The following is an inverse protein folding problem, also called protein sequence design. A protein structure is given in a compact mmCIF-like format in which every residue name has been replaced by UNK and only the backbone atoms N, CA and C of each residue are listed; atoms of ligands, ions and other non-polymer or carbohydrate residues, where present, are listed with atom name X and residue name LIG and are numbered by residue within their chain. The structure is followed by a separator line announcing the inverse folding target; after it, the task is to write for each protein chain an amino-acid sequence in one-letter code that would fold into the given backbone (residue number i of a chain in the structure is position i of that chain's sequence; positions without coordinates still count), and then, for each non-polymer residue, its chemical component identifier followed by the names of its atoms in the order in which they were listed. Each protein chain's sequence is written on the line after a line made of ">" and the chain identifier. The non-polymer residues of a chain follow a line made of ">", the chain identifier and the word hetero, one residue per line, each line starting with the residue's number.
data_IF_358489127725
#
_entry.id   IF_358489127725
#
_cell.length_a   1.000
_cell.length_b   1.000
_cell.length_c   1.000
_cell.angle_alpha   90.00
_cell.angle_beta   90.00
_cell.angle_gamma   90.00
#
_symmetry.space_group_name_H-M   'P 1'
#
loop_
_entity.id
_entity.type
_entity.pdbx_description
1 polymer ?
#
# COMPACT_ATOMS: atom_id res chain seq x y z
N UNK A 1 9.50 14.94 10.36
CA UNK A 1 8.11 15.55 10.53
C UNK A 1 7.58 14.85 12.05
N UNK A 2 6.16 15.62 12.03
CA UNK A 2 5.91 15.07 13.46
C UNK A 2 4.84 14.18 13.27
N UNK A 3 4.65 13.00 13.98
CA UNK A 3 3.62 11.66 13.83
C UNK A 3 2.43 12.88 15.18
N UNK A 4 1.27 12.73 14.97
CA UNK A 4 0.20 13.20 15.60
C UNK A 4 -1.21 11.90 15.98
N UNK A 5 -1.65 11.99 17.13
CA UNK A 5 -2.65 11.08 16.90
C UNK A 5 -4.21 11.92 17.57
N UNK A 6 -4.64 11.83 17.14
CA UNK A 6 -6.23 12.21 17.25
C UNK A 6 -7.01 11.39 17.13
N UNK A 7 -7.47 10.93 18.30
CA UNK A 7 -9.14 10.17 18.20
C UNK A 7 -8.89 8.74 17.67
N UNK A 8 -7.67 8.12 18.26
CA UNK A 8 -7.36 7.23 16.90
C UNK A 8 -6.87 7.21 15.72
N UNK A 9 -7.02 8.47 15.13
CA UNK A 9 -6.41 8.87 13.65
C UNK A 9 -4.95 9.07 13.80
N UNK A 10 -4.61 8.56 13.38
CA UNK A 10 -3.07 9.10 13.14
C UNK A 10 -2.72 9.69 11.65
N UNK A 11 -1.91 10.98 12.08
CA UNK A 11 -1.89 11.42 10.61
C UNK A 11 -0.45 12.28 11.30
N UNK A 12 0.38 12.88 9.60
CA UNK A 12 1.65 13.49 9.90
C UNK A 12 1.10 14.68 8.51
N UNK A 13 2.11 15.48 9.01
CA UNK A 13 2.36 16.99 8.33
C UNK A 13 3.89 16.92 7.86
N UNK A 14 3.22 17.20 6.45
CA UNK A 14 4.74 17.67 6.02
C UNK A 14 4.66 19.00 5.35
N UNK A 15 6.04 19.78 6.41
CA UNK A 15 5.57 21.34 5.25
C UNK A 15 5.97 21.17 4.07
N UNK A 16 6.20 21.99 3.01
CA UNK A 16 6.52 21.51 2.13
C UNK A 16 5.88 22.83 0.69
N UNK A 17 7.02 23.58 0.20
CA UNK A 17 6.95 24.89 -0.42
C UNK A 17 5.93 24.15 -2.11
N UNK A 18 4.53 24.01 -2.31
CA UNK A 18 5.06 24.06 -3.66
C UNK A 18 4.71 24.67 -4.50
N UNK A 19 4.72 25.12 -6.19
CA UNK A 19 4.32 26.27 -6.68
C UNK A 19 2.80 26.31 -6.83
N UNK A 20 2.69 27.23 -6.01
CA UNK A 20 0.66 27.92 -6.09
C UNK A 20 0.45 27.08 -4.53
N UNK A 21 -0.42 27.82 -3.87
CA UNK A 21 -0.95 27.16 -2.56
C UNK A 21 -1.78 26.20 -2.36
N UNK A 22 -1.26 25.14 -3.10
CA UNK A 22 -1.31 23.28 -3.11
C UNK A 22 -1.29 22.76 -2.06
N UNK A 23 -2.15 22.32 -1.43
CA UNK A 23 -2.01 21.30 -0.36
C UNK A 23 -2.39 19.81 -0.93
N UNK A 24 -1.40 18.47 -0.50
CA UNK A 24 -1.57 17.24 -1.28
C UNK A 24 -1.82 16.60 -0.11
N UNK A 25 -3.11 15.83 -0.03
CA UNK A 25 -4.04 14.98 1.45
C UNK A 25 -3.84 13.83 0.80
N UNK A 26 -3.58 12.61 1.63
CA UNK A 26 -3.78 11.36 0.90
C UNK A 26 -4.00 10.68 2.31
N UNK A 27 -5.54 10.38 2.26
CA UNK A 27 -5.70 8.88 3.81
C UNK A 27 -5.54 7.65 2.79
N UNK A 28 -4.93 6.83 3.60
CA UNK A 28 -4.53 5.16 3.88
C UNK A 28 -5.21 4.88 4.73
N UNK A 29 -6.29 3.52 4.09
CA UNK A 29 -7.41 2.68 5.04
C UNK A 29 -6.76 1.60 5.04
N UNK A 30 -6.44 0.86 6.17
CA UNK A 30 -5.92 -0.53 6.28
C UNK A 30 -6.42 -1.91 5.61
N UNK A 31 -6.86 -1.54 4.23
CA UNK A 31 -7.68 -2.33 3.93
C UNK A 31 -7.12 -2.34 2.00
N UNK A 32 -7.27 -3.60 2.02
CA UNK A 32 -6.31 -4.25 0.75
C UNK A 32 -6.64 -4.97 0.34
N UNK A 33 -6.36 -5.21 -1.32
CA UNK A 33 -6.73 -6.58 -2.19
C UNK A 33 -6.38 -8.32 -1.43
N UNK A 34 -5.39 -8.55 -0.71
CA UNK A 34 -5.02 -9.49 0.31
C UNK A 34 -5.72 -9.31 1.76
N UNK A 35 -6.70 -9.07 2.23
CA UNK A 35 -7.37 -8.68 3.58
C UNK A 35 -8.69 -9.35 3.46
N UNK A 36 -8.54 -10.67 3.67
CA UNK A 36 -10.00 -11.66 3.70
C UNK A 36 -10.05 -12.07 5.11
N UNK A 37 -8.96 -11.78 6.04
CA UNK A 37 -9.34 -12.36 7.56
C UNK A 37 -9.29 -11.31 8.50
N UNK A 38 -10.55 -11.02 9.08
CA UNK A 38 -9.91 -9.77 10.16
C UNK A 38 -10.44 -10.29 11.71
N UNK A 39 -9.61 -10.27 12.90
CA UNK A 39 -10.99 -10.17 14.12
C UNK A 39 -11.33 -9.13 14.64
N UNK A 40 -12.42 -9.01 15.22
CA UNK A 40 -13.17 -8.24 15.47
C UNK A 40 -12.91 -8.38 16.77
N UNK A 41 -12.24 -7.14 17.32
CA UNK A 41 -12.29 -7.22 19.41
C UNK A 41 -13.57 -7.19 20.08
N UNK A 42 -14.56 -6.58 19.19
CA UNK A 42 -15.62 -6.10 20.56
C UNK A 42 -16.58 -7.38 20.32
N UNK A 43 -16.87 -8.48 19.36
CA UNK A 43 -17.55 -9.71 19.57
C UNK A 43 -16.58 -11.03 19.67
N UNK A 44 -15.34 -10.67 19.50
CA UNK A 44 -14.25 -11.63 19.95
C UNK A 44 -14.41 -13.06 18.72
N UNK A 45 -14.65 -12.46 17.27
CA UNK A 45 -14.82 -13.35 16.33
C UNK A 45 -13.95 -12.93 15.05
N UNK A 46 -13.75 -13.91 14.18
CA UNK A 46 -13.23 -13.92 12.98
C UNK A 46 -14.66 -13.31 12.05
N UNK A 47 -13.64 -12.50 11.19
CA UNK A 47 -15.11 -12.23 10.16
C UNK A 47 -14.20 -12.30 9.10
N UNK A 48 -14.75 -12.76 8.03
CA UNK A 48 -14.48 -12.78 6.81
C UNK A 48 -14.62 -11.56 5.72
N UNK A 49 -14.13 -11.36 4.98
CA UNK A 49 -13.84 -9.79 4.26
C UNK A 49 -14.08 -10.11 2.63
N UNK A 50 -14.88 -9.74 2.11
CA UNK A 50 -15.02 -10.46 0.86
C UNK A 50 -13.91 -9.35 -0.10
N UNK A 51 -13.14 -9.50 -0.52
CA UNK A 51 -12.12 -9.22 -0.91
C UNK A 51 -12.25 -7.61 -2.20
N UNK A 52 -13.33 -8.27 -3.05
CA UNK A 52 -13.84 -7.23 -3.71
C UNK A 52 -14.54 -5.86 -3.35
N UNK A 53 -14.48 -5.96 -2.09
CA UNK A 53 -15.28 -4.48 -1.56
C UNK A 53 -14.10 -3.62 -1.40
N UNK A 54 -12.85 -3.80 -1.60
CA UNK A 54 -12.04 -2.69 -1.49
C UNK A 54 -11.95 -1.77 -2.69
N UNK A 55 -12.56 -2.58 -4.29
CA UNK A 55 -12.42 -1.47 -5.44
C UNK A 55 -14.51 -0.85 -5.45
N UNK A 56 -15.37 -1.68 -4.73
CA UNK A 56 -16.29 -1.53 -4.99
C UNK A 56 -16.54 -0.17 -4.30
N UNK A 57 -15.81 -0.25 -2.55
CA UNK A 57 -15.95 1.00 -2.08
C UNK A 57 -14.92 2.35 -2.36
N UNK A 58 -13.81 2.21 -3.20
CA UNK A 58 -13.37 3.50 -4.36
C UNK A 58 -14.46 4.02 -5.20
N UNK A 59 -15.25 3.04 -5.60
CA UNK A 59 -15.89 3.52 -6.95
C UNK A 59 -17.74 4.17 -5.74
N UNK A 60 -17.34 3.81 -5.37
CA UNK A 60 -19.20 4.16 -4.33
C UNK A 60 -18.51 5.48 -3.79
N UNK A 61 -17.16 5.68 -3.37
CA UNK A 61 -16.78 7.08 -2.72
C UNK A 61 -16.54 7.88 -4.01
N UNK A 62 -16.15 7.61 -5.56
CA UNK A 62 -16.17 8.42 -6.42
C UNK A 62 -18.09 8.47 -7.37
N UNK A 63 -19.03 7.59 -7.18
CA UNK A 63 -19.88 7.90 -7.37
C UNK A 63 -20.18 9.52 -5.91
N UNK A 64 -20.06 9.12 -4.72
CA UNK A 64 -21.18 9.98 -4.23
C UNK A 64 -20.37 11.44 -4.20
N UNK A 65 -18.61 11.55 -4.48
CA UNK A 65 -17.55 12.98 -4.98
C UNK A 65 -18.56 13.64 -6.35
N UNK A 66 -18.55 12.53 -7.32
CA UNK A 66 -18.84 13.62 -8.42
C UNK A 66 -20.69 13.95 -8.28
N UNK A 67 -21.14 14.43 -7.45
CA UNK A 67 -22.02 14.73 -7.15
C UNK A 67 -22.05 15.79 -6.51
N UNK A 68 -21.13 16.26 -5.71
CA UNK A 68 -20.07 16.95 -4.84
C UNK A 68 -19.27 18.01 -5.61
N UNK A 69 -20.11 19.42 -6.35
CA UNK A 69 -19.11 20.52 -6.73
C UNK A 69 -18.00 20.87 -6.29
N UNK A 70 -16.47 20.59 -6.95
CA UNK A 70 -15.20 21.40 -6.68
C UNK A 70 -14.44 19.81 -5.68
N UNK A 71 -15.26 19.02 -4.99
CA UNK A 71 -14.46 17.82 -4.55
C UNK A 71 -13.70 16.99 -5.54
N UNK A 72 -11.95 16.61 -5.60
CA UNK A 72 -12.03 15.99 -6.57
C UNK A 72 -10.59 14.85 -5.91
N UNK A 73 -11.48 13.44 -5.65
CA UNK A 73 -10.63 12.54 -4.93
C UNK A 73 -10.26 11.84 -6.56
N UNK A 74 -8.91 11.30 -6.24
CA UNK A 74 -8.10 10.56 -7.03
C UNK A 74 -8.07 8.80 -5.95
N UNK A 75 -8.19 8.04 -6.21
CA UNK A 75 -8.01 6.43 -5.14
C UNK A 75 -7.51 5.24 -6.69
N UNK A 76 -6.61 5.05 -5.35
CA UNK A 76 -5.13 3.92 -5.83
C UNK A 76 -6.02 2.36 -4.56
N UNK A 77 -5.24 1.26 -4.40
CA UNK A 77 -5.59 0.29 -4.08
C UNK A 77 -4.37 -0.52 -4.08
N UNK A 78 -3.44 -0.77 -3.02
CA UNK A 78 -2.23 -1.62 -2.92
C UNK A 78 -2.96 -3.15 -2.25
N UNK A 79 -1.96 -3.81 -2.00
CA UNK A 79 -1.69 -4.91 -1.28
C UNK A 79 -2.20 -5.03 -0.02
N UNK A 80 -2.17 -4.10 1.05
CA UNK A 80 -2.56 -3.59 2.20
C UNK A 80 -3.52 -2.35 2.44
N UNK A 81 -3.47 -0.98 1.16
CA UNK A 81 -4.05 0.49 1.91
C UNK A 81 -4.98 0.68 0.56
N UNK A 82 -6.04 1.59 0.77
CA UNK A 82 -7.11 2.17 0.16
C UNK A 82 -6.29 3.52 -0.17
N UNK A 83 -5.59 3.70 -1.06
CA UNK A 83 -5.42 5.22 -0.95
C UNK A 83 -6.26 6.05 -1.52
N UNK A 84 -6.60 7.23 -0.95
CA UNK A 84 -8.05 8.44 -1.25
C UNK A 84 -6.90 9.51 -1.31
N UNK A 85 -6.40 10.21 -2.67
CA UNK A 85 -5.56 11.59 -2.74
C UNK A 85 -6.29 12.52 -3.08
N UNK A 86 -6.07 13.67 -2.52
CA UNK A 86 -7.12 14.95 -2.83
C UNK A 86 -5.63 15.81 -3.13
N UNK A 87 -6.17 16.98 -4.01
CA UNK A 87 -5.63 18.43 -4.39
C UNK A 87 -6.70 19.46 -3.58
N UNK A 88 -6.13 19.95 -2.66
CA UNK A 88 -6.59 21.16 -2.74
C UNK A 88 -5.98 22.56 -2.31
N UNK A 89 -7.08 23.56 -2.14
CA UNK A 89 -5.94 24.86 -1.49
C UNK A 89 -5.48 24.92 -0.10
N UNK A 90 -5.00 25.59 0.18
CA UNK A 90 -4.61 26.63 1.82
C UNK A 90 -6.27 27.32 2.10
N UNK A 91 -7.30 28.07 1.46
CA UNK A 91 -8.21 28.40 1.69
C UNK A 91 -9.26 27.36 1.51
N UNK A 92 -9.47 26.35 0.56
CA UNK A 92 -10.35 25.38 0.58
C UNK A 92 -10.32 24.34 1.64
N UNK A 93 -9.35 24.26 2.05
CA UNK A 93 -8.81 23.12 2.71
C UNK A 93 -9.79 22.17 4.15
N UNK A 94 -10.18 23.18 4.79
CA UNK A 94 -11.10 22.92 5.72
C UNK A 94 -12.78 21.97 5.34
N UNK A 95 -13.39 22.97 3.78
CA UNK A 95 -14.53 22.63 3.82
C UNK A 95 -14.14 21.04 3.15
N UNK A 96 -13.15 21.19 2.05
CA UNK A 96 -12.31 20.00 1.39
C UNK A 96 -12.28 18.31 2.57
N UNK A 97 -11.67 18.99 3.30
CA UNK A 97 -11.22 17.60 4.15
C UNK A 97 -12.35 17.44 4.72
N UNK A 98 -13.37 18.46 5.29
CA UNK A 98 -14.59 18.24 6.23
C UNK A 98 -15.88 16.95 5.77
N UNK A 99 -15.76 17.88 4.42
CA UNK A 99 -16.58 16.46 3.67
C UNK A 99 -16.13 15.31 3.05
N UNK A 100 -14.77 15.07 2.63
CA UNK A 100 -13.89 13.79 2.21
C UNK A 100 -14.07 13.52 3.62
N UNK A 101 -14.07 13.67 4.89
CA UNK A 101 -13.65 13.00 5.92
C UNK A 101 -15.57 12.31 6.62
N UNK A 102 -16.35 13.44 6.09
CA UNK A 102 -17.93 13.13 6.45
C UNK A 102 -18.40 11.98 5.41
N UNK A 103 -18.12 12.02 4.53
CA UNK A 103 -18.16 11.03 3.11
C UNK A 103 -17.72 10.34 3.84
N UNK A 104 -16.81 9.55 4.04
CA UNK A 104 -16.29 8.53 4.48
C UNK A 104 -16.36 8.13 5.99
N UNK A 105 -16.78 8.33 6.58
CA UNK A 105 -16.93 8.15 8.21
C UNK A 105 -18.26 8.17 8.67
N UNK A 106 -19.13 9.96 8.52
CA UNK A 106 -20.20 10.04 8.89
C UNK A 106 -21.66 9.30 7.79
N UNK A 107 -21.28 9.55 6.63
CA UNK A 107 -22.75 9.19 5.61
C UNK A 107 -23.03 7.96 5.87
N UNK A 108 -24.38 7.62 6.21
CA UNK A 108 -24.88 6.18 6.08
C UNK A 108 -24.45 5.26 4.68
N UNK A 109 -24.12 4.02 4.79
CA UNK A 109 -24.58 3.60 3.29
C UNK A 109 -25.28 3.34 2.63
N UNK A 110 -25.07 3.82 1.43
CA UNK A 110 -26.78 4.05 0.39
C UNK A 110 -26.54 2.41 -0.41
N UNK A 111 -27.83 1.70 -0.34
CA UNK A 111 -27.44 0.77 -1.25
C UNK A 111 -27.90 0.52 -2.66
N UNK A 112 -28.13 1.93 -3.35
CA UNK A 112 -28.39 2.40 -4.58
C UNK A 112 -27.15 2.93 -5.09
N UNK A 113 -25.92 3.05 -4.18
CA UNK A 113 -25.24 4.40 -4.73
C UNK A 113 -23.99 2.46 -4.77
N UNK A 114 -24.35 1.73 -3.64
CA UNK A 114 -23.77 0.05 -3.63
C UNK A 114 -23.90 -0.08 -5.01
N UNK A 115 -25.10 -0.48 -5.67
CA UNK A 115 -25.27 -1.25 -6.75
C UNK A 115 -24.76 -0.85 -7.89
N UNK A 116 -24.43 0.99 -8.17
CA UNK A 116 -24.03 1.19 -9.01
C UNK A 116 -22.43 1.20 -9.07
N UNK A 117 -22.14 1.39 -7.41
CA UNK A 117 -20.79 1.08 -7.63
C UNK A 117 -20.30 -0.26 -8.03
N UNK A 118 -20.93 -1.41 -7.78
CA UNK A 118 -20.87 -2.69 -7.88
C UNK A 118 -21.12 -2.84 -9.58
N UNK A 119 -21.87 -2.40 -9.85
CA UNK A 119 -22.00 -2.47 -11.87
C UNK A 119 -20.58 -1.86 -12.72
N UNK A 120 -20.25 -0.70 -12.12
CA UNK A 120 -19.10 0.22 -12.45
C UNK A 120 -17.86 -0.63 -12.10
N UNK A 121 -17.19 -1.12 -10.68
CA UNK A 121 -16.78 -1.65 -10.63
C UNK A 121 -16.29 -3.67 -11.85
N UNK A 122 -17.38 -3.77 -11.87
CA UNK A 122 -17.15 -5.77 -12.69
C UNK A 122 -17.38 -4.78 -14.24
N UNK A 123 -17.49 -3.58 -14.16
CA UNK A 123 -17.46 -3.19 -16.14
C UNK A 123 -16.26 -3.14 -16.40
N UNK A 124 -15.48 -2.27 -14.89
CA UNK A 124 -13.50 -2.02 -15.08
C UNK A 124 -12.68 -2.68 -15.28
N UNK A 125 -13.32 -4.30 -14.06
CA UNK A 125 -12.54 -5.19 -14.13
C UNK A 125 -13.26 -6.01 -15.13
N UNK A 126 -13.85 -6.08 -16.11
CA UNK A 126 -13.81 -6.68 -17.32
C UNK A 126 -13.42 -6.80 -18.53
N UNK A 127 -12.89 -4.80 -18.43
CA UNK A 127 -11.75 -4.20 -19.29
C UNK A 127 -10.81 -5.00 -19.12
N UNK A 128 -9.94 -4.89 -17.49
CA UNK A 128 -8.82 -5.13 -17.56
C UNK A 128 -8.16 -6.68 -17.65
N UNK A 129 -9.56 -7.32 -17.51
CA UNK A 129 -9.28 -8.93 -17.38
C UNK A 129 -8.65 -9.54 -18.91
N UNK A 130 -8.95 -8.66 -19.33
CA UNK A 130 -7.82 -9.07 -20.83
C UNK A 130 -6.77 -8.39 -21.17
N UNK A 131 -6.14 -7.62 -20.13
CA UNK A 131 -4.83 -7.40 -19.91
C UNK A 131 -3.90 -8.10 -19.28
N UNK A 132 -3.05 -8.06 -19.92
CA UNK A 132 -1.59 -9.44 -19.71
C UNK A 132 -1.16 -9.40 -18.50
N UNK A 133 -0.77 -7.97 -18.75
CA UNK A 133 0.06 -7.25 -17.14
C UNK A 133 -0.50 -7.19 -16.21
N UNK A 134 -2.07 -7.07 -15.97
CA UNK A 134 -2.90 -7.03 -14.98
C UNK A 134 -2.79 -8.46 -14.52
N UNK A 135 -3.47 -9.56 -15.59
CA UNK A 135 -3.44 -10.51 -14.94
C UNK A 135 -2.44 -11.42 -14.38
N UNK A 136 -1.00 -11.36 -14.85
CA UNK A 136 -0.17 -11.58 -14.56
C UNK A 136 0.57 -10.96 -12.99
N UNK A 137 0.45 -10.22 -13.02
CA UNK A 137 -0.24 -9.17 -11.79
C UNK A 137 -0.56 -10.19 -10.83
N UNK A 138 -1.48 -10.04 -10.74
CA UNK A 138 -2.98 -10.72 -10.25
C UNK A 138 -2.42 -12.40 -9.56
N UNK A 139 -1.79 -13.38 -10.78
CA UNK A 139 -1.40 -14.13 -10.90
C UNK A 139 0.08 -14.79 -9.40
N UNK A 140 1.07 -13.45 -10.44
CA UNK A 140 2.30 -13.51 -8.99
C UNK A 140 1.68 -12.88 -7.38
N UNK A 141 0.90 -12.10 -7.57
CA UNK A 141 0.03 -11.88 -5.93
C UNK A 141 -0.05 -13.00 -5.00
N UNK A 142 -0.73 -14.28 -5.76
CA UNK A 142 -0.81 -15.46 -5.32
C UNK A 142 0.35 -16.07 -4.54
N UNK A 143 1.54 -15.67 -4.67
CA UNK A 143 2.83 -16.52 -4.48
C UNK A 143 3.66 -15.67 -3.20
N UNK A 144 3.42 -13.90 -3.45
CA UNK A 144 4.11 -13.02 -2.87
C UNK A 144 3.26 -12.79 -1.68
N UNK A 145 2.02 -13.02 -1.77
CA UNK A 145 1.45 -12.81 -0.89
C UNK A 145 0.28 -14.34 -0.40
N UNK A 146 1.53 -15.45 0.31
CA UNK A 146 0.82 -16.93 0.10
C UNK A 146 0.04 -17.10 1.89
N UNK A 147 0.95 -16.60 2.72
CA UNK A 147 0.44 -16.15 3.93
C UNK A 147 -1.04 -15.44 4.38
N UNK A 148 -1.27 -14.30 3.01
CA UNK A 148 -2.54 -13.62 3.10
C UNK A 148 -3.49 -14.28 2.50
N UNK A 149 -3.38 -15.48 2.07
CA UNK A 149 -4.21 -16.96 1.63
C UNK A 149 -5.26 -15.87 0.45
N UNK A 150 -4.25 -14.70 -0.05
CA UNK A 150 -4.72 -14.08 -1.50
C UNK A 150 -4.87 -15.20 -2.80
N UNK A 151 -5.47 -15.02 -3.57
CA UNK A 151 -6.01 -16.27 -4.78
C UNK A 151 -6.81 -14.92 -5.82
N UNK A 152 -5.90 -15.43 -7.12
CA UNK A 152 -6.66 -14.58 -8.19
C UNK A 152 -8.33 -14.90 -8.69
N UNK A 153 -8.61 -16.54 -8.35
CA UNK A 153 -9.59 -16.93 -8.73
C UNK A 153 -10.64 -16.42 -7.63
N UNK A 154 -10.65 -16.30 -6.28
CA UNK A 154 -11.48 -16.12 -5.26
C UNK A 154 -11.33 -14.70 -5.27
N UNK A 155 -10.46 -13.53 -5.77
CA UNK A 155 -10.65 -12.25 -5.79
C UNK A 155 -12.20 -11.89 -7.01
N UNK A 156 -11.58 -12.96 -7.88
CA UNK A 156 -12.62 -13.01 -9.36
C UNK A 156 -14.22 -13.41 -8.96
N UNK A 157 -14.25 -14.30 -7.83
CA UNK A 157 -15.60 -15.44 -7.55
C UNK A 157 -16.26 -14.24 -6.16
N UNK A 158 -15.67 -13.46 -5.84
CA UNK A 158 -16.09 -12.60 -4.70
C UNK A 158 -16.85 -11.01 -5.73
N UNK A 159 -16.36 -10.94 -6.78
CA UNK A 159 -17.22 -9.99 -7.16
C UNK A 159 -18.29 -10.18 -7.74
N UNK A 160 -18.56 -11.37 -7.98
CA UNK A 160 -19.48 -12.09 -8.93
C UNK A 160 -20.44 -12.18 -7.78
N UNK A 161 -19.83 -12.50 -6.45
CA UNK A 161 -21.05 -13.04 -5.37
C UNK A 161 -21.61 -11.97 -4.47
N UNK A 162 -20.46 -10.92 -4.69
CA UNK A 162 -20.26 -9.53 -3.29
C UNK A 162 -21.75 -9.17 -3.48
N UNK A 163 -22.69 -8.92 -1.74
CA UNK A 163 -23.71 -8.54 -1.26
C UNK A 163 -23.72 -7.33 -1.07
N UNK A 164 -24.78 -6.71 -0.63
CA UNK A 164 -24.65 -5.52 0.33
C UNK A 164 -24.26 -5.82 1.61
N UNK A 165 -24.88 -6.52 2.56
CA UNK A 165 -24.70 -7.14 3.50
C UNK A 165 -22.75 -7.67 3.62
N UNK A 166 -22.16 -8.05 2.79
CA UNK A 166 -20.87 -8.16 2.44
C UNK A 166 -20.27 -6.95 2.82
N UNK A 167 -20.55 -5.60 1.66
CA UNK A 167 -20.41 -4.30 1.91
C UNK A 167 -20.29 -3.69 3.08
N UNK A 168 -21.31 -3.96 3.86
CA UNK A 168 -21.78 -3.10 5.19
C UNK A 168 -20.88 -3.67 7.05
N UNK A 169 -20.40 -5.50 5.84
CA UNK A 169 -19.52 -5.86 7.01
C UNK A 169 -18.33 -5.22 7.00
N UNK A 170 -17.86 -5.17 5.66
CA UNK A 170 -16.51 -4.40 5.05
C UNK A 170 -16.56 -3.29 5.63
N UNK A 171 -17.59 -2.43 5.35
CA UNK A 171 -17.56 -0.97 5.51
C UNK A 171 -17.20 -0.48 6.98
N UNK A 172 -18.13 -1.33 7.78
CA UNK A 172 -18.39 -1.35 9.70
C UNK A 172 -16.97 -1.28 10.14
N UNK A 173 -16.41 -3.01 9.68
CA UNK A 173 -15.31 -3.11 10.32
C UNK A 173 -13.77 -2.60 9.84
N UNK A 174 -13.55 -2.35 8.50
CA UNK A 174 -12.48 -1.60 7.94
C UNK A 174 -12.59 0.11 7.93
N UNK A 175 -13.27 0.56 7.76
CA UNK A 175 -13.40 1.88 7.64
C UNK A 175 -13.10 2.33 8.59
N UNK A 176 -12.77 2.88 9.89
CA UNK A 176 -12.53 3.18 10.82
C UNK A 176 -11.27 3.93 10.83
N UNK A 177 -11.99 5.55 11.85
CA UNK A 177 -10.50 6.18 12.28
C UNK A 177 -9.06 5.30 12.48
N UNK A 178 -8.98 4.57 13.25
CA UNK A 178 -7.94 3.32 14.06
C UNK A 178 -6.99 2.86 12.83
N UNK A 179 -7.89 2.63 12.10
CA UNK A 179 -7.44 1.59 10.54
C UNK A 179 -7.01 2.84 9.33
N UNK A 180 -6.84 3.80 9.84
CA UNK A 180 -6.63 5.07 8.97
C UNK A 180 -5.14 5.81 9.27
N UNK A 181 -4.68 6.25 8.25
CA UNK A 181 -3.68 7.46 8.20
C UNK A 181 -3.40 8.54 7.16
N UNK A 182 -3.86 9.71 7.83
CA UNK A 182 -3.63 10.63 7.30
C UNK A 182 -2.61 11.54 7.15
N UNK A 183 -1.62 11.83 5.57
CA UNK A 183 -1.17 12.32 5.28
C UNK A 183 -1.07 13.64 4.63
N UNK A 184 -0.72 14.61 5.07
CA UNK A 184 -0.90 16.13 4.40
C UNK A 184 0.08 16.64 4.45
N UNK A 185 0.60 17.24 2.45
CA UNK A 185 1.90 18.01 1.93
C UNK A 185 1.56 19.28 1.60
N UNK A 186 2.56 19.97 2.09
CA UNK A 186 1.95 21.88 2.10
C UNK A 186 2.27 22.24 2.89
N UNK A 187 1.87 23.73 2.51
CA UNK A 187 2.27 24.89 3.30
C UNK A 187 1.30 25.45 4.64
N UNK A 188 1.68 24.37 5.88
CA UNK A 188 0.16 24.18 7.14
C UNK A 188 1.04 24.56 8.02
N UNK A 189 1.52 25.94 8.40
CA UNK A 189 2.40 26.24 9.69
C UNK A 189 1.74 26.25 10.78
N UNK A 190 0.31 26.04 11.09
CA UNK A 190 -0.73 26.12 12.14
C UNK A 190 -2.01 24.90 12.18
N UNK A 191 -1.87 23.66 11.93
CA UNK A 191 -2.72 23.14 11.71
C UNK A 191 -3.91 23.33 13.00
N UNK A 192 -3.46 23.38 14.00
CA UNK A 192 -4.72 23.74 15.07
C UNK A 192 -6.04 25.10 14.94
N UNK A 193 -5.30 25.71 13.59
CA UNK A 193 -6.63 26.50 13.12
C UNK A 193 -7.29 25.94 12.70
N UNK A 194 -7.12 24.92 12.10
CA UNK A 194 -8.32 23.95 10.60
C UNK A 194 -9.23 23.72 11.28
N UNK A 195 -10.52 23.65 11.10
CA UNK A 195 -12.06 23.38 11.19
C UNK A 195 -12.04 21.78 11.16
N UNK A 196 -11.15 20.63 10.59
CA UNK A 196 -10.96 19.68 10.02
C UNK A 196 -10.29 19.13 11.03
N UNK A 197 -9.34 19.76 11.87
CA UNK A 197 -8.77 19.07 13.67
C UNK A 197 -9.71 19.19 14.47
N UNK A 198 -10.73 20.06 14.48
CA UNK A 198 -11.72 20.41 15.69
C UNK A 198 -13.14 18.96 15.45
N UNK A 199 -12.91 18.55 13.95
CA UNK A 199 -13.86 17.36 13.46
C UNK A 199 -12.99 16.35 13.57
N UNK A 200 -11.69 15.96 13.96
CA UNK A 200 -11.18 14.72 14.41
C UNK A 200 -11.36 14.42 16.02
N UNK A 201 -11.12 15.69 16.69
CA UNK A 201 -11.31 16.00 18.14
C UNK A 201 -12.22 15.82 18.68
N UNK A 202 -13.38 15.71 18.33
CA UNK A 202 -14.69 15.97 18.33
C UNK A 202 -15.96 15.06 17.72
N UNK A 203 -15.27 14.21 17.16
CA UNK A 203 -15.83 13.18 16.33
C UNK A 203 -16.49 11.60 17.50
N UNK A 204 -17.36 11.18 17.42
CA UNK A 204 -17.96 10.01 18.15
C UNK A 204 -17.21 8.85 16.91
N UNK A 205 -16.32 8.28 17.17
CA UNK A 205 -15.68 7.28 16.59
C UNK A 205 -15.68 5.86 17.13
N UNK A 206 -15.89 4.68 16.62
CA UNK A 206 -15.65 3.78 17.27
C UNK A 206 -14.00 3.40 17.73
N UNK A 207 -14.14 3.29 18.53
CA UNK A 207 -12.78 2.35 18.57
C UNK A 207 -12.96 0.97 18.36
N UNK A 208 -11.82 0.57 17.42
CA UNK A 208 -11.98 -0.71 16.81
C UNK A 208 -10.91 -1.15 16.61
N UNK A 209 -10.16 -1.74 17.31
CA UNK A 209 -8.97 -3.03 17.45
C UNK A 209 -9.26 -4.12 16.10
N UNK A 210 -8.90 -3.38 14.92
CA UNK A 210 -8.62 -4.29 13.79
C UNK A 210 -7.32 -5.56 14.21
N UNK A 211 -7.22 -6.88 14.44
CA UNK A 211 -6.01 -7.28 13.73
C UNK A 211 -6.72 -8.37 12.78
N UNK A 212 -5.70 -7.84 11.55
CA UNK A 212 -5.34 -8.70 10.63
C UNK A 212 -5.11 -9.98 10.75
N UNK A 213 -6.39 -11.43 10.46
CA UNK A 213 -5.55 -12.33 10.50
C UNK A 213 -4.85 -13.07 8.89
N UNK A 214 -3.50 -13.62 9.54
CA UNK A 214 -2.81 -14.27 8.42
C UNK A 214 -2.74 -15.69 8.73
N UNK A 215 -3.00 -16.40 7.63
CA UNK A 215 -2.46 -18.31 7.94
C UNK A 215 -1.34 -18.31 7.89
N UNK A 216 -0.57 -18.65 9.23
CA UNK A 216 0.44 -19.24 9.04
C UNK A 216 0.91 -20.38 7.95
N UNK A 217 2.14 -19.99 6.87
CA UNK A 217 2.43 -21.18 6.17
C UNK A 217 3.60 -21.24 6.16
N UNK A 218 4.14 -22.77 6.40
CA UNK A 218 5.51 -22.73 6.32
C UNK A 218 6.23 -22.31 4.61
N UNK A 219 6.73 -21.48 4.97
CA UNK A 219 7.72 -20.47 3.99
C UNK A 219 8.62 -21.82 3.61
N UNK A 220 8.97 -22.54 4.51
CA UNK A 220 10.32 -23.42 4.06
C UNK A 220 9.39 -24.69 2.91
N UNK A 221 8.06 -24.95 2.65
CA UNK A 221 7.78 -25.47 1.22
C UNK A 221 7.84 -24.48 0.22
N UNK A 222 7.66 -23.15 0.00
CA UNK A 222 8.05 -22.32 -0.82
C UNK A 222 9.51 -22.77 -1.48
N UNK A 223 9.50 -23.65 -2.19
CA UNK A 223 10.31 -23.95 -3.38
C UNK A 223 10.82 -22.81 -4.43
N UNK A 224 12.24 -22.71 -5.04
CA UNK A 224 12.06 -22.19 -6.06
C UNK A 224 11.05 -22.74 -7.47
N UNK A 225 10.31 -22.00 -8.05
CA UNK A 225 9.18 -22.15 -8.85
C UNK A 225 9.53 -21.63 -10.54
N UNK A 226 9.31 -22.18 -11.43
CA UNK A 226 8.87 -21.55 -12.96
C UNK A 226 7.63 -21.95 -13.62
N UNK A 227 7.25 -20.79 -13.54
CA UNK A 227 5.65 -21.33 -14.45
C UNK A 227 5.63 -20.58 -15.77
N UNK A 228 5.66 -21.54 -16.40
CA UNK A 228 5.64 -20.97 -17.98
C UNK A 228 4.03 -21.37 -18.57
N UNK A 229 3.55 -20.19 -18.65
CA UNK A 229 2.00 -20.00 -19.71
C UNK A 229 2.59 -19.67 -20.55
N UNK A 230 2.32 -20.59 -21.43
CA UNK A 230 2.08 -20.58 -23.02
C UNK A 230 1.34 -19.20 -23.56
N UNK A 231 1.63 -18.13 -23.90
CA UNK A 231 0.25 -17.21 -24.49
C UNK A 231 1.02 -16.34 -25.57
N UNK A 232 0.32 -15.60 -26.10
CA UNK A 232 0.87 -14.75 -27.44
C UNK A 232 1.66 -13.78 -27.37
N UNK A 233 1.75 -12.74 -26.39
CA UNK A 233 2.06 -11.84 -25.50
C UNK A 233 3.09 -12.04 -24.73
N UNK A 234 4.97 -11.82 -24.84
CA UNK A 234 5.86 -11.95 -23.83
C UNK A 234 5.78 -11.01 -22.54
N UNK A 235 4.78 -11.33 -21.72
CA UNK A 235 5.09 -10.62 -20.63
C UNK A 235 5.77 -11.71 -19.68
N UNK A 236 7.24 -11.12 -18.77
CA UNK A 236 7.85 -11.65 -18.00
C UNK A 236 7.78 -11.21 -16.02
N UNK A 237 7.08 -11.43 -15.15
CA UNK A 237 7.53 -11.21 -14.10
C UNK A 237 8.18 -11.84 -13.14
N UNK A 238 8.85 -11.81 -12.53
CA UNK A 238 9.46 -12.17 -11.41
C UNK A 238 9.47 -12.12 -9.39
N UNK A 239 9.36 -12.79 -8.88
CA UNK A 239 9.26 -12.46 -7.75
C UNK A 239 11.06 -13.45 -6.88
N UNK A 240 11.38 -12.29 -5.66
CA UNK A 240 12.20 -12.72 -4.99
C UNK A 240 11.78 -12.56 -3.73
N UNK A 241 11.26 -13.53 -2.93
CA UNK A 241 10.87 -13.68 -1.13
C UNK A 241 11.86 -13.50 -0.83
N UNK A 242 11.74 -12.65 0.30
CA UNK A 242 13.04 -12.95 1.54
C UNK A 242 12.31 -13.45 2.85
N UNK A 243 12.75 -13.90 3.38
CA UNK A 243 12.45 -14.55 4.59
C UNK A 243 13.98 -14.64 5.94
N UNK A 244 13.24 -13.47 7.15
CA UNK A 244 13.88 -13.09 7.85
C UNK A 244 13.92 -13.96 9.07
N UNK A 245 14.98 -14.72 9.67
CA UNK A 245 14.84 -15.36 10.70
C UNK A 245 14.65 -15.02 12.48
N UNK A 246 16.06 -13.45 11.80
CA UNK A 246 16.10 -12.91 12.80
C UNK A 246 14.47 -11.83 13.34
N UNK A 247 13.60 -11.90 13.94
CA UNK A 247 12.23 -11.68 14.44
C UNK A 247 12.46 -10.11 15.38
N UNK A 248 12.96 -9.90 15.90
CA UNK A 248 13.92 -8.62 15.42
C UNK A 248 14.33 -7.41 14.61
N UNK A 249 14.65 -8.33 13.43
CA UNK A 249 14.66 -7.31 12.12
C UNK A 249 13.46 -6.52 11.85
N UNK A 250 13.70 -5.63 12.33
CA UNK A 250 12.88 -3.76 11.75
C UNK A 250 12.31 -3.95 10.71
N UNK A 251 11.07 -3.42 10.33
CA UNK A 251 10.13 -2.84 8.59
C UNK A 251 11.21 -2.27 8.26
N UNK A 252 11.82 -1.16 8.75
CA UNK A 252 12.25 -0.35 8.14
C UNK A 252 13.46 -1.03 7.93
N UNK A 253 14.30 -1.94 8.44
CA UNK A 253 15.93 -2.53 7.79
C UNK A 253 15.18 -3.04 6.44
N UNK A 254 13.94 -3.78 6.84
CA UNK A 254 14.01 -4.88 5.80
C UNK A 254 13.44 -3.81 4.32
N UNK A 255 13.32 -2.71 4.45
CA UNK A 255 12.70 -1.70 3.23
C UNK A 255 14.22 -1.58 2.57
N UNK A 256 15.12 -0.60 3.80
CA UNK A 256 16.58 -0.26 3.39
C UNK A 256 17.08 -1.35 2.47
N UNK A 257 17.55 -2.67 3.16
CA UNK A 257 18.19 -4.03 2.12
C UNK A 257 17.60 -4.14 1.21
N UNK A 258 16.21 -4.13 0.53
CA UNK A 258 15.39 -4.67 -0.27
C UNK A 258 14.90 -3.51 -1.53
N UNK A 259 15.37 -2.81 -0.38
CA UNK A 259 15.66 -1.64 -1.88
C UNK A 259 16.96 -1.23 -2.62
N UNK A 260 18.17 -1.46 -1.87
CA UNK A 260 19.02 -1.57 -2.46
C UNK A 260 19.04 -2.88 -3.34
N UNK A 261 19.10 -4.08 -2.80
CA UNK A 261 19.23 -5.16 -3.82
C UNK A 261 17.84 -4.78 -4.79
N UNK A 262 17.27 -4.20 -4.89
CA UNK A 262 16.12 -4.08 -6.03
C UNK A 262 16.78 -3.05 -7.14
N UNK A 263 17.14 -1.68 -6.01
CA UNK A 263 17.65 -0.56 -7.26
C UNK A 263 19.40 -1.42 -7.96
N UNK A 264 19.96 -2.81 -7.30
CA UNK A 264 21.08 -2.79 -7.76
C UNK A 264 20.87 -3.81 -9.34
N UNK A 265 19.86 -4.50 -8.58
CA UNK A 265 19.41 -6.12 -9.62
C UNK A 265 18.50 -5.50 -10.73
N UNK A 266 17.25 -4.28 -10.61
CA UNK A 266 16.43 -3.97 -11.56
C UNK A 266 16.38 -2.44 -11.58
N UNK A 267 17.10 -1.86 -11.35
CA UNK A 267 16.88 -0.14 -11.23
C UNK A 267 15.58 0.17 -10.76
N UNK A 268 14.71 0.87 -11.82
CA UNK A 268 13.65 1.04 -11.18
C UNK A 268 12.18 0.43 -11.93
N UNK A 269 12.95 -0.88 -12.29
CA UNK A 269 12.17 -2.08 -13.32
C UNK A 269 11.52 -2.95 -11.48
N UNK A 270 11.16 -2.85 -10.46
CA UNK A 270 10.66 -3.43 -9.03
C UNK A 270 10.23 -2.54 -8.18
N UNK A 271 9.05 -3.49 -7.89
CA UNK A 271 8.72 -3.18 -6.92
C UNK A 271 8.76 -3.79 -5.60
N UNK A 272 9.12 -3.53 -4.36
CA UNK A 272 9.79 -3.65 -2.72
C UNK A 272 8.70 -3.81 -2.46
N UNK A 273 8.03 -4.50 -1.65
CA UNK A 273 7.07 -5.16 -0.75
C UNK A 273 7.39 -5.20 0.39
N UNK A 274 7.42 -4.66 1.87
CA UNK A 274 7.31 -4.74 2.81
C UNK A 274 6.15 -5.35 3.74
N UNK A 275 5.72 -6.01 3.63
CA UNK A 275 4.81 -6.55 4.45
C UNK A 275 5.33 -7.39 5.68
N UNK A 276 4.59 -7.37 6.81
CA UNK A 276 5.11 -7.60 8.52
C UNK A 276 5.52 -9.32 8.16
N UNK A 277 5.25 -9.84 6.92
CA UNK A 277 5.27 -11.10 6.86
C UNK A 277 6.30 -11.84 5.59
N UNK A 278 5.94 -11.40 4.58
CA UNK A 278 6.24 -11.99 2.99
C UNK A 278 6.96 -10.69 2.79
N UNK A 279 8.06 -10.28 3.08
CA UNK A 279 8.88 -9.11 1.91
C UNK A 279 9.14 -10.12 0.64
N UNK A 280 9.04 -9.23 -0.04
CA UNK A 280 9.48 -9.70 -1.23
C UNK A 280 9.95 -8.23 -2.52
N UNK A 281 10.54 -8.85 -3.28
CA UNK A 281 10.81 -7.84 -4.87
C UNK A 281 10.45 -8.81 -5.75
N UNK A 282 9.20 -7.78 -6.50
CA UNK A 282 8.68 -8.13 -7.81
C UNK A 282 8.88 -7.14 -8.99
N UNK A 283 9.64 -7.69 -9.93
CA UNK A 283 10.24 -7.14 -11.09
C UNK A 283 9.54 -7.72 -12.39
N UNK A 284 10.02 -6.50 -13.39
CA UNK A 284 9.38 -6.47 -14.44
C UNK A 284 9.78 -6.48 -15.84
N UNK A 285 9.24 -7.38 -16.48
CA UNK A 285 10.05 -7.44 -18.42
C UNK A 285 11.85 -7.42 -17.71
N UNK A 286 12.16 -8.29 -16.95
CA UNK A 286 13.76 -8.64 -17.15
C UNK A 286 13.81 -9.64 -17.51
N UNK A 287 15.05 -10.29 -17.70
CA UNK A 287 15.65 -12.07 -17.48
C UNK A 287 15.47 -12.36 -16.26
N UNK A 288 15.09 -13.87 -17.33
CA UNK A 288 14.54 -14.97 -15.53
C UNK A 288 15.47 -15.05 -15.16
N UNK A 289 16.18 -15.44 -14.37
CA UNK A 289 17.76 -15.07 -14.22
C UNK A 289 17.45 -15.77 -12.42
N UNK A 290 18.80 -16.76 -11.64
CA UNK A 290 18.72 -17.35 -10.66
C UNK A 290 19.53 -15.65 -10.17
N UNK A 291 18.76 -15.05 -9.28
CA UNK A 291 19.26 -13.69 -8.76
C UNK A 291 20.15 -13.89 -7.77
N UNK A 292 19.40 -14.85 -6.73
CA UNK A 292 20.01 -14.70 -5.01
C UNK A 292 21.27 -15.07 -5.06
N UNK A 293 22.21 -15.95 -6.29
CA UNK A 293 23.80 -15.74 -6.47
C UNK A 293 24.08 -14.68 -6.53
N UNK A 294 23.39 -13.52 -7.10
CA UNK A 294 24.19 -12.07 -6.56
C UNK A 294 23.82 -10.82 -5.91
N UNK A 295 22.69 -11.09 -5.20
CA UNK A 295 22.44 -10.64 -4.08
C UNK A 295 23.40 -9.88 -3.38
N UNK A 296 24.30 -10.86 -3.29
CA UNK A 296 26.17 -10.28 -1.97
C UNK A 296 26.98 -9.39 -2.90
N UNK A 297 26.61 -9.49 -4.09
CA UNK A 297 27.36 -8.52 -4.67
C UNK A 297 26.82 -7.28 -5.07
N UNK A 298 25.55 -7.08 -5.23
CA UNK A 298 25.07 -5.67 -4.97
C UNK A 298 25.48 -4.54 -3.87
N UNK A 299 25.96 -5.45 -3.06
CA UNK A 299 27.19 -4.03 -1.40
C UNK A 299 27.67 -3.66 -1.98
N UNK A 300 28.83 -4.38 -2.86
CA UNK A 300 30.00 -3.35 -3.39
C UNK A 300 29.92 -2.16 -3.18
N UNK A 301 30.53 -0.96 -2.86
CA UNK A 301 31.00 0.50 -2.88
C UNK A 301 30.77 1.26 -4.04
N UNK A 302 31.49 0.94 -5.01
CA UNK A 302 31.17 1.52 -6.66
C UNK A 302 29.83 1.46 -6.89
N UNK A 303 29.09 0.52 -6.89
CA UNK A 303 27.28 0.45 -7.11
C UNK A 303 26.71 1.31 -5.83
N UNK A 304 27.28 1.27 -4.46
CA UNK A 304 26.35 1.51 -3.71
C UNK A 304 26.12 2.98 -3.80
N UNK A 305 26.77 3.54 -3.93
CA UNK A 305 27.07 5.13 -3.88
C UNK A 305 26.00 5.43 -5.43
N UNK A 306 25.73 5.07 -6.02
CA UNK A 306 25.02 5.57 -7.54
C UNK A 306 23.42 4.65 -7.20
N UNK A 307 23.58 3.52 -6.44
CA UNK A 307 22.20 2.82 -6.03
C UNK A 307 21.52 4.09 -4.95
N UNK A 308 22.12 4.58 -3.91
CA UNK A 308 21.45 5.07 -2.70
C UNK A 308 21.48 7.23 -3.32
N UNK A 309 22.06 7.23 -4.17
CA UNK A 309 21.75 8.69 -4.88
C UNK A 309 20.34 8.15 -5.88
N UNK A 310 20.45 7.06 -6.25
CA UNK A 310 18.65 7.05 -7.04
C UNK A 310 17.81 6.55 -6.37
N UNK A 311 18.05 6.19 -5.26
CA UNK A 311 16.97 6.69 -4.40
C UNK A 311 16.14 7.52 -3.85
N UNK A 312 17.42 8.07 -3.67
CA UNK A 312 16.80 9.82 -2.76
C UNK A 312 16.60 10.72 -4.05
N UNK A 313 16.98 10.61 -5.12
CA UNK A 313 16.76 11.46 -6.42
C UNK A 313 15.14 11.18 -6.62
N UNK A 314 14.59 9.41 -6.32
CA UNK A 314 13.53 8.90 -7.09
C UNK A 314 12.48 10.01 -5.90
N UNK A 315 12.80 9.79 -4.60
CA UNK A 315 12.11 10.18 -3.73
C UNK A 315 11.64 11.59 -3.50
N UNK A 316 12.58 12.79 -3.78
CA UNK A 316 12.80 14.03 -4.40
C UNK A 316 12.06 14.37 -5.40
N UNK A 317 12.20 13.41 -6.21
CA UNK A 317 11.29 14.01 -7.83
C UNK A 317 9.76 13.29 -7.51
N UNK A 318 9.40 12.46 -6.32
CA UNK A 318 8.21 12.29 -6.45
C UNK A 318 7.99 13.19 -5.53
N UNK A 319 8.30 13.87 -4.61
CA UNK A 319 8.15 15.16 -3.33
C UNK A 319 7.88 16.19 -4.37
N UNK A 320 8.47 16.54 -5.46
CA UNK A 320 8.77 18.04 -6.07
C UNK A 320 7.43 17.91 -7.63
N UNK A 321 7.41 16.71 -8.08
CA UNK A 321 6.70 16.39 -9.07
C UNK A 321 5.69 15.48 -9.44
N UNK A 322 5.43 14.60 -8.38
CA UNK A 322 4.32 13.50 -8.38
C UNK A 322 3.88 13.35 -6.61
N UNK A 323 3.72 14.26 -6.17
CA UNK A 323 2.99 14.59 -5.11
C UNK A 323 2.00 13.67 -3.52
N UNK A 324 1.26 13.64 -5.08
CA UNK A 324 0.14 12.42 -4.66
C UNK A 324 1.18 11.14 -4.56
N UNK A 325 1.72 10.51 -5.49
CA UNK A 325 2.46 9.39 -5.32
C UNK A 325 3.35 9.70 -4.06
N UNK A 326 4.04 10.27 -4.07
CA UNK A 326 4.87 10.74 -2.68
C UNK A 326 4.06 10.23 -1.55
N UNK A 327 3.11 10.95 -1.05
CA UNK A 327 1.82 10.85 0.01
C UNK A 327 1.35 9.25 0.28
N UNK A 328 1.18 8.62 -1.23
CA UNK A 328 0.82 7.29 -1.31
C UNK A 328 2.31 6.28 -0.41
N UNK A 329 3.39 6.59 -0.77
CA UNK A 329 4.71 5.80 -0.80
C UNK A 329 4.79 5.98 0.49
N UNK A 330 4.39 7.47 1.23
CA UNK A 330 4.70 8.07 2.53
C UNK A 330 3.47 6.91 3.59
N UNK A 331 2.31 6.64 2.74
CA UNK A 331 1.12 6.37 4.05
C UNK A 331 1.49 5.19 3.85
N UNK A 332 1.82 4.40 3.00
CA UNK A 332 1.95 2.40 2.78
C UNK A 332 3.79 2.31 3.69
N UNK A 333 4.49 2.97 3.26
CA UNK A 333 5.31 2.49 4.59
C UNK A 333 4.85 2.70 5.86
N UNK A 334 4.15 3.70 6.30
CA UNK A 334 3.91 3.93 7.68
C UNK A 334 2.93 2.97 8.20
N UNK A 335 1.63 2.74 7.23
CA UNK A 335 0.99 1.54 7.63
C UNK A 335 1.17 0.38 7.65
N UNK A 336 2.30 0.05 7.23
CA UNK A 336 3.49 -1.31 7.57
C UNK A 336 4.73 -1.32 8.61
N UNK A 337 4.56 -0.23 9.06
CA UNK A 337 5.66 0.19 10.65
C UNK A 337 6.67 0.64 10.05
N UNK A 338 7.16 1.23 8.70
CA UNK A 338 8.09 1.80 8.59
C UNK A 338 8.05 3.23 8.86
N UNK A 339 8.89 4.28 9.12
CA UNK A 339 9.01 5.75 8.65
C UNK A 339 9.59 6.19 7.72
N UNK A 340 8.75 7.05 6.49
CA UNK A 340 9.93 6.91 4.55
C UNK A 340 11.12 8.10 5.91
N UNK A 341 10.80 8.46 6.66
CA UNK A 341 12.32 9.68 6.81
C UNK A 341 13.71 9.47 7.89
N UNK A 342 13.27 8.11 8.18
CA UNK A 342 14.15 7.09 9.28
C UNK A 342 14.86 6.00 8.01
N UNK A 343 14.00 5.75 6.80
CA UNK A 343 14.50 5.36 5.46
C UNK A 343 15.28 6.04 5.01
N UNK A 344 15.24 7.15 4.49
CA UNK A 344 15.76 7.90 3.58
C UNK A 344 16.91 8.05 4.43
N UNK A 345 16.86 8.29 5.58
CA UNK A 345 18.56 8.77 6.73
C UNK A 345 18.90 7.91 6.18
N UNK A 346 18.76 6.44 6.87
CA UNK A 346 19.70 5.25 6.71
C UNK A 346 20.02 4.95 5.36
N UNK A 347 19.21 5.38 4.62
CA UNK A 347 19.99 5.12 2.81
C UNK A 347 20.90 6.54 2.49
N UNK A 348 21.15 7.56 3.08
CA UNK A 348 21.68 8.70 2.81
C UNK A 348 23.13 8.20 3.86
N UNK A 349 23.03 7.39 4.76
CA UNK A 349 24.14 7.26 5.66
C UNK A 349 24.90 5.78 5.50
N UNK A 350 24.37 4.75 4.87
CA UNK A 350 24.94 3.43 4.98
C UNK A 350 26.17 3.33 4.07
N UNK A 351 26.78 2.68 4.60
CA UNK A 351 28.19 2.24 3.83
C UNK A 351 28.22 0.72 3.59
N UNK A 352 29.29 0.21 2.76
CA UNK A 352 29.31 -1.08 2.37
C UNK A 352 29.47 -1.97 3.38
N UNK A 353 29.95 -1.49 4.17
CA UNK A 353 30.41 -2.54 6.00
C UNK A 353 28.80 -2.46 6.40
N UNK A 354 28.38 -1.48 6.63
CA UNK A 354 26.64 -1.51 7.17
C UNK A 354 25.68 -2.51 6.86
N UNK A 355 25.81 -2.25 5.25
CA UNK A 355 24.69 -2.96 4.48
C UNK A 355 24.95 -4.92 4.49
N UNK A 356 26.61 -4.77 4.42
CA UNK A 356 26.16 -6.55 4.70
C UNK A 356 26.58 -6.84 5.92
N UNK A 357 26.61 -5.95 7.15
CA UNK A 357 26.33 -6.15 8.69
C UNK A 357 24.31 -6.31 9.00
N UNK A 358 24.46 -5.51 8.00
CA UNK A 358 22.32 -5.53 7.87
C UNK A 358 22.26 -6.74 6.98
N UNK A 359 22.51 -7.12 6.33
CA UNK A 359 22.15 -8.17 5.71
C UNK A 359 22.60 -9.70 6.14
N UNK A 360 23.78 -9.95 7.01
CA UNK A 360 24.07 -10.57 7.79
C UNK A 360 22.74 -10.56 9.26
N UNK A 361 22.88 -9.61 9.95
CA UNK A 361 21.93 -9.66 11.09
C UNK A 361 20.43 -9.93 10.55
N UNK A 362 19.96 -10.07 9.24
CA UNK A 362 18.67 -10.66 9.27
C UNK A 362 18.40 -11.93 9.01
N UNK A 363 19.75 -12.61 8.80
CA UNK A 363 19.65 -14.50 8.42
C UNK A 363 18.50 -14.79 7.98
N UNK A 364 18.94 -14.53 6.42
CA UNK A 364 18.40 -14.33 5.17
C UNK A 364 18.04 -15.59 4.72
N UNK A 365 16.66 -16.14 4.43
CA UNK A 365 16.55 -17.01 3.77
C UNK A 365 15.68 -16.46 2.06
N UNK A 366 16.18 -17.10 0.93
CA UNK A 366 15.98 -16.24 -0.41
C UNK A 366 15.43 -17.74 -1.14
N UNK A 367 14.00 -17.47 -1.62
CA UNK A 367 13.40 -18.01 -2.53
C UNK A 367 12.84 -17.24 -3.92
N UNK A 368 12.59 -17.90 -5.08
CA UNK A 368 12.85 -17.36 -6.33
C UNK A 368 11.39 -17.46 -7.14
N UNK A 369 10.37 -17.11 -7.67
CA UNK A 369 9.52 -17.29 -8.51
C UNK A 369 9.42 -16.89 -10.06
N UNK A 370 9.40 -17.22 -11.04
CA UNK A 370 9.26 -16.64 -12.65
C UNK A 370 8.15 -17.33 -12.69
N UNK A 371 6.95 -16.25 -13.80
CA UNK A 371 6.24 -16.52 -14.04
C UNK A 371 6.30 -15.93 -15.66
N UNK A 372 6.24 -16.28 -16.48
CA UNK A 372 6.30 -16.10 -18.04
C UNK A 372 4.67 -16.26 -18.49
N UNK A 373 3.83 -15.57 -19.15
CA UNK A 373 2.82 -15.74 -19.68
C UNK A 373 2.97 -14.93 -21.47
#
# INVERSE_FOLDING_TARGET
>A
MSLNDMNHLKFTINEHNYNGRDIYINLGIGAGYCIKKIWNSDNQKEVEINTSCVCIFLNYIKEIVNEEPGLKVDGTISKNVIHISMKTSKEEMDEDMQMLLDIIYRLPVDKRIFENAVKKTRSDFNKKIKDIAFQTRNKMMGFSDFSNSYNYKDYKSDLDKVTYEDFLAFFVNLITFENSYLFINGNIKTLRDFMFYHFINNEKDRKYQIKKFYEEKDIFLLTNQQNILKNYENYQIGCIQFDFSNQEFSITNKFVLLSIIASSLFQNKAEVNVDGLEPCILYYNQELAEYKKRIFDCFNSQNLKQIKNGILDKYSELLDKEPKKFGQAYVEMTMQGSDLEEYLNIIEQIDEKSVKDLYRKGDIKITERHLIY
#
